data_IF_707821323618
#
_entry.id   IF_707821323618
#
_cell.length_a   1.000
_cell.length_b   1.000
_cell.length_c   1.000
_cell.angle_alpha   90.00
_cell.angle_beta   90.00
_cell.angle_gamma   90.00
#
_symmetry.space_group_name_H-M   'P 1'
#
loop_
_entity.id
_entity.type
_entity.pdbx_description
1 polymer ?
#
# COMPACT_ATOMS: atom_id res chain seq x y z
N UNK A 1 -21.37 18.76 -36.23
CA UNK A 1 -20.15 17.88 -36.13
C UNK A 1 -19.93 17.39 -35.02
N UNK A 2 -20.12 16.05 -34.98
CA UNK A 2 -20.22 15.02 -33.80
C UNK A 2 -20.07 15.58 -32.35
N UNK A 3 -21.06 14.61 -32.10
CA UNK A 3 -21.25 14.37 -30.44
C UNK A 3 -20.06 13.01 -29.97
N UNK A 4 -19.08 12.56 -29.23
CA UNK A 4 -18.41 11.36 -28.89
C UNK A 4 -17.87 11.86 -27.64
N UNK A 5 -18.51 11.39 -25.98
CA UNK A 5 -18.32 9.77 -25.13
C UNK A 5 -17.42 9.97 -24.78
N UNK A 6 -17.64 10.23 -23.68
CA UNK A 6 -17.18 8.91 -22.57
C UNK A 6 -16.41 9.74 -21.22
N UNK A 7 -16.82 10.21 -20.32
CA UNK A 7 -17.83 8.94 -19.16
C UNK A 7 -16.05 8.57 -17.98
N UNK A 8 -16.24 8.91 -17.39
CA UNK A 8 -15.97 8.06 -16.05
C UNK A 8 -13.99 8.21 -15.65
N UNK A 9 -13.51 8.65 -14.84
CA UNK A 9 -13.29 8.22 -13.51
C UNK A 9 -13.38 9.56 -12.59
N UNK A 10 -14.60 9.81 -12.16
CA UNK A 10 -14.47 10.55 -10.65
C UNK A 10 -14.24 9.17 -9.65
N UNK A 11 -13.17 8.51 -9.88
CA UNK A 11 -12.61 7.72 -8.66
C UNK A 11 -12.70 7.98 -7.29
N UNK A 12 -13.85 7.86 -7.27
CA UNK A 12 -14.31 7.87 -5.66
C UNK A 12 -13.87 6.50 -5.33
N UNK A 13 -13.14 6.20 -4.94
CA UNK A 13 -12.31 4.64 -4.01
C UNK A 13 -13.40 5.38 -3.02
N UNK A 14 -14.21 4.19 -2.94
CA UNK A 14 -15.24 3.76 -2.51
C UNK A 14 -14.26 3.84 -1.12
N UNK A 15 -14.83 4.19 0.15
CA UNK A 15 -14.47 4.22 1.55
C UNK A 15 -14.74 2.72 1.81
N UNK A 16 -13.55 2.11 1.87
CA UNK A 16 -13.65 0.75 2.12
C UNK A 16 -14.20 0.64 3.79
N UNK A 17 -14.99 0.66 4.10
CA UNK A 17 -16.06 0.85 5.34
C UNK A 17 -15.37 -0.49 6.16
N UNK A 18 -14.10 0.23 6.95
CA UNK A 18 -13.12 -0.29 7.75
C UNK A 18 -13.54 -2.33 7.75
N UNK A 19 -13.06 -2.51 6.46
CA UNK A 19 -13.29 -3.72 6.24
C UNK A 19 -12.54 -5.00 7.13
N UNK A 20 -12.42 -5.52 8.24
CA UNK A 20 -11.92 -6.32 8.77
C UNK A 20 -11.55 -7.17 8.12
N UNK A 21 -10.15 -7.63 8.24
CA UNK A 21 -9.34 -8.47 7.23
C UNK A 21 -10.01 -9.94 7.24
N UNK A 22 -10.47 -10.40 6.80
CA UNK A 22 -11.15 -11.97 6.59
C UNK A 22 -10.30 -12.81 7.45
N UNK A 23 -8.64 -12.82 7.11
CA UNK A 23 -7.56 -13.80 7.43
C UNK A 23 -6.60 -13.21 7.27
N UNK A 24 -5.49 -13.56 7.98
CA UNK A 24 -4.23 -13.28 7.86
C UNK A 24 -3.55 -14.34 7.80
N UNK A 25 -2.49 -14.54 6.54
CA UNK A 25 -1.54 -15.41 6.56
C UNK A 25 -0.14 -14.55 6.35
N UNK A 26 1.22 -15.26 6.62
CA UNK A 26 2.46 -15.26 6.29
C UNK A 26 2.73 -15.21 4.87
N UNK A 27 3.99 -14.70 4.65
CA UNK A 27 4.72 -14.25 3.13
C UNK A 27 5.80 -15.52 3.28
N UNK A 28 5.54 -16.62 2.50
CA UNK A 28 6.79 -17.44 2.57
C UNK A 28 7.65 -17.45 1.28
N UNK A 29 7.12 -16.34 0.34
CA UNK A 29 8.29 -16.27 -0.87
C UNK A 29 7.79 -14.22 -0.98
N UNK A 30 9.28 -14.39 -1.86
CA UNK A 30 8.99 -13.00 -1.92
C UNK A 30 8.19 -12.49 -3.43
N UNK A 31 7.27 -11.24 -2.80
CA UNK A 31 6.27 -11.12 -4.24
C UNK A 31 6.11 -9.88 -4.25
N UNK A 32 5.49 -9.12 -4.97
CA UNK A 32 5.14 -7.15 -5.17
C UNK A 32 4.54 -7.17 -3.96
N UNK A 33 3.52 -7.86 -3.68
CA UNK A 33 2.52 -7.64 -2.38
C UNK A 33 3.25 -7.60 -1.41
N UNK A 34 4.50 -8.51 -0.95
CA UNK A 34 5.34 -8.40 0.37
C UNK A 34 5.93 -7.61 0.01
N UNK A 35 6.79 -7.05 -0.47
CA UNK A 35 7.36 -5.57 -0.55
C UNK A 35 6.45 -4.64 -0.32
N UNK A 36 5.15 -4.44 -0.39
CA UNK A 36 4.19 -3.43 -0.64
C UNK A 36 4.25 -3.41 1.13
N UNK A 37 3.90 -4.58 1.50
CA UNK A 37 3.30 -4.80 3.19
C UNK A 37 3.94 -4.80 3.89
N UNK A 38 5.25 -4.96 3.48
CA UNK A 38 7.02 -5.26 4.52
C UNK A 38 6.50 -3.47 4.55
N UNK A 39 6.39 -2.42 3.45
CA UNK A 39 7.20 -0.81 3.71
C UNK A 39 6.02 -0.39 4.48
N UNK A 40 4.48 -0.95 4.49
CA UNK A 40 3.39 -0.22 5.44
C UNK A 40 3.78 -0.94 6.93
N UNK A 41 4.33 -2.34 6.77
CA UNK A 41 4.43 -2.62 7.83
C UNK A 41 5.39 -1.68 9.05
N UNK A 42 6.51 -1.81 8.49
CA UNK A 42 7.56 -1.10 8.68
C UNK A 42 7.12 0.93 9.14
N UNK A 43 6.00 1.00 8.63
CA UNK A 43 5.61 2.73 8.44
C UNK A 43 4.85 2.23 10.05
N UNK A 44 4.59 0.94 10.36
CA UNK A 44 3.34 0.92 11.56
C UNK A 44 2.06 1.04 11.32
N UNK A 45 1.57 0.83 10.15
CA UNK A 45 0.12 0.39 8.99
C UNK A 45 0.22 -0.97 8.88
N UNK A 46 -1.01 -1.61 8.36
CA UNK A 46 -1.60 -3.30 8.19
C UNK A 46 -1.04 -3.15 6.65
N UNK A 47 -1.79 -2.04 6.33
CA UNK A 47 -1.96 -2.26 4.39
C UNK A 47 -1.77 -0.54 3.85
N UNK A 48 -1.69 -0.25 2.79
CA UNK A 48 -2.67 0.70 2.20
C UNK A 48 -4.20 1.45 2.43
N UNK A 49 -4.55 0.75 2.49
CA UNK A 49 -6.33 1.08 3.30
C UNK A 49 -6.08 1.85 4.64
N UNK A 50 -5.36 1.38 5.41
CA UNK A 50 -5.29 1.93 6.76
C UNK A 50 -4.21 3.08 6.89
N UNK A 51 -3.41 3.38 5.55
CA UNK A 51 -2.46 4.21 5.80
C UNK A 51 -3.50 5.47 5.32
N UNK A 52 -4.26 5.56 4.05
CA UNK A 52 -5.06 6.13 3.56
C UNK A 52 -5.90 6.77 4.68
N UNK A 53 -7.04 5.83 5.18
CA UNK A 53 -7.60 6.15 6.06
C UNK A 53 -7.21 7.15 7.30
N UNK A 54 -5.79 6.81 7.73
CA UNK A 54 -5.39 7.44 8.93
C UNK A 54 -4.28 9.24 8.60
N UNK A 55 -4.02 8.72 7.76
CA UNK A 55 -3.36 9.94 6.94
C UNK A 55 -4.51 11.29 6.03
N UNK A 56 -5.10 10.32 5.43
CA UNK A 56 -6.28 10.50 4.45
C UNK A 56 -5.40 11.02 3.55
N UNK A 57 -4.03 10.72 2.96
CA UNK A 57 -3.34 11.48 2.06
C UNK A 57 -3.40 10.39 0.37
N UNK A 58 -2.94 10.48 0.01
CA UNK A 58 -2.54 9.89 -1.50
C UNK A 58 -1.46 9.13 -0.94
N UNK A 59 -1.11 7.97 -1.94
CA UNK A 59 0.48 7.09 -1.47
C UNK A 59 1.80 7.49 -2.40
N UNK A 60 2.26 8.25 -2.55
CA UNK A 60 3.48 8.90 -3.38
C UNK A 60 4.32 7.22 -3.84
N UNK A 61 4.00 6.87 -5.00
CA UNK A 61 4.63 6.33 -5.64
C UNK A 61 6.01 6.46 -6.71
N UNK A 62 6.67 5.25 -6.97
CA UNK A 62 7.00 5.67 -7.99
C UNK A 62 6.88 5.08 -9.22
N UNK A 63 6.78 5.64 -10.35
CA UNK A 63 6.04 5.31 -11.46
C UNK A 63 6.37 4.16 -12.74
N UNK A 64 7.53 4.28 -12.17
CA UNK A 64 7.92 2.86 -13.34
C UNK A 64 7.57 1.46 -12.88
N UNK A 65 7.50 1.52 -11.42
CA UNK A 65 7.15 -0.01 -10.78
C UNK A 65 6.38 0.26 -10.04
N UNK A 66 5.78 1.18 -9.34
CA UNK A 66 4.64 1.56 -8.49
C UNK A 66 4.61 1.12 -6.72
N UNK A 67 6.23 0.87 -6.62
CA UNK A 67 6.36 0.90 -5.32
C UNK A 67 6.54 2.51 -4.57
N UNK A 68 5.94 2.05 -3.37
CA UNK A 68 5.97 3.42 -2.06
C UNK A 68 7.24 3.91 -2.18
N UNK A 69 7.12 5.25 -2.44
CA UNK A 69 8.07 5.93 -2.44
C UNK A 69 8.65 6.35 -1.10
N UNK A 70 7.63 7.03 -0.47
CA UNK A 70 7.60 7.62 0.99
C UNK A 70 6.42 7.56 1.83
N UNK A 71 6.60 7.33 2.79
CA UNK A 71 5.26 7.10 4.28
C UNK A 71 5.84 7.93 5.23
N UNK A 72 4.50 8.67 5.74
CA UNK A 72 4.56 9.39 7.15
C UNK A 72 3.71 8.06 8.05
N UNK A 73 4.89 8.40 9.19
CA UNK A 73 4.36 7.83 10.25
C UNK A 73 3.09 8.37 11.25
N UNK A 74 2.81 7.44 12.21
CA UNK A 74 1.75 7.67 13.29
C UNK A 74 2.68 9.04 14.08
N UNK A 75 3.92 8.79 14.20
CA UNK A 75 5.12 9.68 14.90
C UNK A 75 5.01 11.02 14.16
N UNK A 76 4.70 11.16 12.76
CA UNK A 76 5.07 12.13 12.37
C UNK A 76 6.79 12.29 11.52
N UNK A 77 7.40 11.55 11.54
CA UNK A 77 8.16 11.02 10.60
C UNK A 77 7.97 10.56 9.82
N UNK A 78 8.81 10.44 8.64
CA UNK A 78 8.54 10.11 7.46
C UNK A 78 9.96 9.09 6.90
N UNK A 79 9.48 7.81 6.66
CA UNK A 79 9.76 6.59 5.69
C UNK A 79 10.26 6.76 4.33
N UNK A 80 11.61 6.71 4.07
CA UNK A 80 12.03 7.20 2.61
C UNK A 80 12.35 5.58 2.05
N UNK A 81 11.74 5.37 0.99
CA UNK A 81 12.00 3.99 0.78
C UNK A 81 12.43 4.30 -0.84
N UNK A 82 13.73 2.80 -1.01
CA UNK A 82 14.19 3.44 -2.51
C UNK A 82 13.34 2.48 -3.89
N UNK A 83 13.67 2.52 -5.06
CA UNK A 83 12.95 1.91 -6.30
C UNK A 83 13.08 0.89 -6.13
N UNK A 84 14.30 0.32 -6.02
CA UNK A 84 14.62 -1.16 -5.70
C UNK A 84 13.69 -1.82 -4.51
N UNK A 85 14.28 -3.42 -4.62
CA UNK A 85 13.76 -4.22 -3.89
C UNK A 85 14.31 -3.61 -2.45
N UNK A 86 13.66 -3.57 -1.26
CA UNK A 86 14.00 -3.15 -0.36
C UNK A 86 14.22 -4.73 1.10
N UNK A 87 12.78 -5.45 0.62
CA UNK A 87 13.05 -6.26 1.77
C UNK A 87 13.75 -7.76 1.43
N UNK A 88 14.36 -8.05 2.43
CA UNK A 88 15.83 -9.12 2.81
C UNK A 88 14.70 -10.20 2.58
N UNK A 89 14.83 -11.53 2.66
CA UNK A 89 14.46 -12.98 2.61
C UNK A 89 14.63 -13.45 3.70
N UNK A 90 15.39 -12.70 4.65
CA UNK A 90 14.63 -13.07 6.36
C UNK A 90 13.82 -12.61 6.80
N UNK A 91 13.32 -11.56 6.52
CA UNK A 91 12.44 -10.56 6.85
C UNK A 91 10.89 -11.47 6.17
N UNK A 92 10.86 -11.67 4.54
CA UNK A 92 9.64 -12.28 4.21
C UNK A 92 8.82 -12.80 4.90
N UNK A 93 9.42 -13.53 6.15
CA UNK A 93 8.36 -14.71 7.34
C UNK A 93 7.71 -13.69 8.19
N UNK A 94 7.98 -12.38 7.96
CA UNK A 94 7.48 -11.52 9.18
C UNK A 94 6.41 -10.62 8.80
N UNK A 95 6.54 -10.44 7.19
CA UNK A 95 5.60 -9.59 6.32
C UNK A 95 4.03 -10.54 6.94
N UNK A 96 3.01 -9.97 7.15
CA UNK A 96 1.65 -10.41 6.81
C UNK A 96 0.88 -9.84 6.33
N UNK A 97 0.13 -11.03 4.84
CA UNK A 97 -0.86 -10.44 4.15
C UNK A 97 -2.15 -10.64 4.45
N UNK A 98 -2.63 -9.71 4.56
CA UNK A 98 -3.92 -9.70 4.98
C UNK A 98 -5.18 -9.33 3.91
N UNK A 99 -6.25 -10.32 3.99
CA UNK A 99 -7.06 -10.98 2.76
C UNK A 99 -8.12 -10.53 3.69
N UNK A 100 -9.30 -9.38 2.55
CA UNK A 100 -10.34 -8.99 2.78
C UNK A 100 -11.36 -9.32 2.30
#
# INVERSE_FOLDING_TARGET
MEIYICCIQDVSVGMAAIAEPKSMTRAKQWSDEVEEAYRFQLAGYRDAIEYQIIQKKDIDRWPHNGYVKKLQRKDGCFYYFDKTRECPEKDINKCKLYVY
#
